data_IF_717177792408
#
_entry.id   IF_717177792408
#
_cell.length_a   1.000
_cell.length_b   1.000
_cell.length_c   1.000
_cell.angle_alpha   90.00
_cell.angle_beta   90.00
_cell.angle_gamma   90.00
#
_symmetry.space_group_name_H-M   'P 1'
#
loop_
_entity.id
_entity.type
_entity.pdbx_description
1 polymer ?
#
# COMPACT_ATOMS: atom_id res chain seq x y z
N UNK A 1 -9.37 4.65 24.28
CA UNK A 1 -8.47 5.82 24.09
C UNK A 1 -8.56 6.35 22.28
N UNK A 2 -9.28 7.45 22.15
CA UNK A 2 -9.57 8.08 21.15
C UNK A 2 -8.46 8.84 20.62
N UNK A 3 -7.10 7.49 19.84
CA UNK A 3 -5.65 7.65 19.25
C UNK A 3 -6.14 7.80 17.93
N UNK A 4 -7.34 7.96 17.40
CA UNK A 4 -7.68 7.18 15.94
C UNK A 4 -7.43 8.22 14.67
N UNK A 5 -8.43 9.40 14.67
CA UNK A 5 -8.64 10.07 13.68
C UNK A 5 -7.88 11.20 13.22
N UNK A 6 -6.66 11.28 14.31
CA UNK A 6 -5.39 12.62 13.74
C UNK A 6 -4.52 11.72 13.36
N UNK A 7 -3.86 10.50 13.84
CA UNK A 7 -3.01 9.64 13.33
C UNK A 7 -3.57 9.40 11.67
N UNK A 8 -4.46 9.01 11.42
CA UNK A 8 -4.34 8.51 10.04
C UNK A 8 -5.12 9.36 9.43
N UNK A 9 -5.21 10.79 9.88
CA UNK A 9 -5.44 12.02 8.77
C UNK A 9 -4.00 13.09 8.05
N UNK A 10 -2.89 12.55 9.53
CA UNK A 10 -1.65 13.00 9.69
C UNK A 10 -0.82 11.57 8.83
N UNK A 11 -0.99 10.89 8.93
CA UNK A 11 0.34 9.96 8.05
C UNK A 11 -0.20 9.12 6.33
N UNK A 12 -1.45 9.66 6.33
CA UNK A 12 -1.67 8.56 4.96
C UNK A 12 -1.68 9.56 3.80
N UNK A 13 -1.37 11.50 3.89
CA UNK A 13 -0.94 11.99 3.32
C UNK A 13 0.58 11.99 2.94
N UNK A 14 1.58 11.49 4.52
CA UNK A 14 3.32 11.24 4.35
C UNK A 14 3.16 9.95 3.51
N UNK A 15 2.23 8.83 3.80
CA UNK A 15 2.50 7.50 2.64
C UNK A 15 1.89 7.54 1.41
N UNK A 16 0.95 8.60 0.77
CA UNK A 16 0.67 9.09 0.04
C UNK A 16 1.75 9.89 -0.91
N UNK A 17 2.74 10.60 -0.58
CA UNK A 17 3.53 11.36 -1.01
C UNK A 17 4.65 10.13 -1.37
N UNK A 18 4.83 8.89 -0.52
CA UNK A 18 5.99 8.12 -0.62
C UNK A 18 5.21 7.09 -1.83
N UNK A 19 4.22 6.84 -2.14
CA UNK A 19 3.66 6.36 -2.86
C UNK A 19 3.54 7.06 -4.19
N UNK A 20 3.08 8.44 -4.30
CA UNK A 20 3.43 8.88 -5.51
C UNK A 20 5.48 9.11 -5.97
N UNK A 21 6.02 9.50 -5.43
CA UNK A 21 7.46 9.26 -5.79
C UNK A 21 8.41 8.07 -6.17
N UNK A 22 7.29 7.18 -5.26
CA UNK A 22 7.65 5.54 -5.98
C UNK A 22 7.28 5.18 -7.20
N UNK A 23 6.21 5.29 -7.74
CA UNK A 23 5.40 5.63 -8.70
C UNK A 23 6.36 6.66 -10.17
N UNK A 24 6.68 7.74 -9.83
CA UNK A 24 7.36 9.04 -10.30
C UNK A 24 8.70 8.23 -10.63
N UNK A 25 9.23 7.50 -9.84
CA UNK A 25 10.85 6.90 -10.13
C UNK A 25 10.55 5.29 -10.88
N UNK A 26 9.34 5.15 -11.04
CA UNK A 26 9.14 4.04 -11.75
C UNK A 26 9.45 4.21 -13.20
N UNK A 27 7.83 5.47 -13.58
CA UNK A 27 7.76 6.34 -14.53
C UNK A 27 9.18 6.73 -15.42
N UNK A 28 10.09 7.23 -14.64
CA UNK A 28 11.32 8.03 -14.85
C UNK A 28 12.25 6.82 -15.22
N UNK A 29 12.02 5.73 -15.35
CA UNK A 29 13.35 4.55 -15.05
C UNK A 29 13.03 3.84 -16.51
N UNK A 30 14.13 3.49 -17.47
CA UNK A 30 13.77 2.87 -18.27
C UNK A 30 13.71 1.08 -17.98
N UNK A 31 12.91 1.02 -17.15
CA UNK A 31 13.01 -0.86 -16.79
C UNK A 31 13.24 -1.31 -17.72
N UNK A 32 14.50 -2.17 -17.93
CA UNK A 32 14.81 -2.92 -18.64
C UNK A 32 14.25 -4.31 -19.25
N UNK A 33 13.54 -4.81 -18.39
CA UNK A 33 12.90 -6.29 -18.37
C UNK A 33 11.27 -5.48 -18.57
N UNK A 34 10.67 -5.31 -19.46
CA UNK A 34 9.41 -5.21 -19.93
C UNK A 34 8.26 -5.53 -18.62
N UNK A 35 8.08 -6.96 -18.95
CA UNK A 35 7.42 -7.69 -18.59
C UNK A 35 7.48 -7.56 -16.43
N UNK A 36 8.23 -7.42 -15.84
CA UNK A 36 8.43 -6.49 -14.12
C UNK A 36 7.29 -5.78 -14.37
N UNK A 37 8.01 -4.39 -15.09
CA UNK A 37 7.19 -2.79 -15.31
C UNK A 37 5.31 -3.00 -14.87
N UNK A 38 4.97 -4.07 -16.00
CA UNK A 38 3.63 -4.04 -16.38
C UNK A 38 3.34 -4.77 -15.46
N UNK A 39 3.84 -5.82 -14.82
CA UNK A 39 3.15 -6.20 -13.66
C UNK A 39 3.17 -5.64 -12.08
N UNK A 40 4.10 -4.91 -12.39
CA UNK A 40 4.44 -3.92 -10.73
C UNK A 40 3.17 -2.46 -10.95
N UNK A 41 2.68 -2.01 -12.23
CA UNK A 41 1.62 -0.99 -12.34
C UNK A 41 0.47 -1.76 -12.17
N UNK A 42 0.15 -2.87 -12.87
CA UNK A 42 -1.18 -3.63 -12.96
C UNK A 42 -1.30 -4.16 -11.30
N UNK A 43 -0.76 -4.28 -10.55
CA UNK A 43 -0.75 -4.84 -9.30
C UNK A 43 -0.98 -3.84 -8.51
N UNK A 44 -0.39 -2.73 -8.63
CA UNK A 44 -0.75 -0.98 -8.11
C UNK A 44 -1.82 -0.84 -8.18
N UNK A 45 -2.11 -0.65 -9.88
CA UNK A 45 -3.70 0.01 -10.10
C UNK A 45 -4.44 -0.68 -8.99
N UNK A 46 -4.69 -1.86 -8.94
CA UNK A 46 -5.87 -3.01 -8.45
C UNK A 46 -5.40 -2.78 -6.83
N UNK A 47 -4.14 -2.63 -6.22
CA UNK A 47 -3.88 -1.93 -5.02
C UNK A 47 -4.40 -0.64 -4.81
N UNK A 48 -4.44 0.40 -5.46
CA UNK A 48 -5.06 1.32 -5.02
C UNK A 48 -6.31 1.91 -5.25
N UNK A 49 -6.99 0.55 -5.96
CA UNK A 49 -8.57 0.25 -6.23
C UNK A 49 -9.09 -0.09 -4.89
N UNK A 50 -8.59 -1.21 -4.24
CA UNK A 50 -8.34 -1.58 -2.77
C UNK A 50 -8.53 -0.35 -2.09
N UNK A 51 -7.54 0.15 -1.88
CA UNK A 51 -7.00 1.32 -1.09
C UNK A 51 -8.43 2.38 -0.99
N UNK A 52 -8.75 2.72 -2.19
CA UNK A 52 -10.10 3.64 -2.16
C UNK A 52 -11.26 3.20 -1.79
N UNK A 53 -11.69 2.02 -1.91
CA UNK A 53 -12.99 0.98 -1.36
C UNK A 53 -12.81 0.89 -0.07
N UNK A 54 -11.69 0.36 0.48
CA UNK A 54 -11.87 0.07 1.74
C UNK A 54 -12.22 1.04 3.00
N UNK A 55 -11.76 2.40 3.23
CA UNK A 55 -12.27 3.42 3.64
C UNK A 55 -13.88 3.60 4.15
N UNK A 56 -14.42 2.88 2.78
CA UNK A 56 -15.90 3.13 2.44
C UNK A 56 -16.53 1.70 2.62
N UNK A 57 -16.33 1.09 3.09
CA UNK A 57 -16.34 -0.34 3.48
C UNK A 57 -16.32 -0.29 5.00
N UNK A 58 -15.45 0.28 5.56
CA UNK A 58 -14.90 0.49 6.64
C UNK A 58 -16.18 1.54 7.51
N UNK A 59 -16.16 2.70 7.11
CA UNK A 59 -16.67 4.15 7.73
C UNK A 59 -18.13 3.78 6.94
N UNK A 60 -18.57 3.76 6.03
CA UNK A 60 -19.82 4.57 5.57
C UNK A 60 -20.86 2.69 6.01
N UNK A 61 -20.67 1.49 5.55
CA UNK A 61 -21.14 0.56 5.43
C UNK A 61 -21.21 0.04 6.78
N UNK A 62 -19.81 0.26 7.63
CA UNK A 62 -19.88 -0.71 9.19
C UNK A 62 -19.27 -1.85 9.09
N UNK A 63 -18.97 -2.50 7.82
CA UNK A 63 -18.65 -3.85 7.65
C UNK A 63 -17.28 -3.98 7.83
N UNK A 64 -16.93 -4.46 9.33
CA UNK A 64 -15.53 -4.52 9.34
C UNK A 64 -14.59 -5.90 9.05
N UNK A 65 -16.16 -6.48 9.10
CA UNK A 65 -14.75 -8.02 8.41
C UNK A 65 -14.59 -8.02 6.94
N UNK A 66 -15.17 -7.53 5.64
CA UNK A 66 -14.66 -7.27 5.01
C UNK A 66 -13.78 -5.80 4.73
N UNK A 67 -14.08 -5.06 5.48
CA UNK A 67 -13.06 -4.01 5.49
C UNK A 67 -11.45 -4.66 5.94
N UNK A 68 -11.34 -5.36 6.61
CA UNK A 68 -10.33 -6.47 7.29
C UNK A 68 -10.11 -7.27 6.37
N UNK A 69 -10.83 -7.84 5.73
CA UNK A 69 -10.32 -8.78 4.52
C UNK A 69 -9.46 -8.00 3.33
N UNK A 70 -10.07 -6.49 3.55
CA UNK A 70 -9.77 -5.48 2.19
C UNK A 70 -8.41 -5.31 2.12
N UNK A 71 -7.87 -5.20 3.65
CA UNK A 71 -6.49 -4.62 4.20
C UNK A 71 -5.83 -6.05 4.16
N UNK A 72 -6.30 -6.98 4.19
CA UNK A 72 -5.22 -8.41 4.33
C UNK A 72 -5.01 -8.68 2.59
N UNK A 73 -6.10 -8.02 1.53
CA UNK A 73 -5.71 -8.15 0.22
C UNK A 73 -4.60 -7.18 0.04
N UNK A 74 -5.10 -6.05 0.11
CA UNK A 74 -3.95 -4.85 0.01
C UNK A 74 -2.71 -5.10 0.44
N UNK A 75 -2.31 -5.62 2.02
CA UNK A 75 -1.20 -6.07 2.27
C UNK A 75 -0.40 -6.60 1.68
N UNK A 76 -1.17 -7.86 0.95
CA UNK A 76 -0.54 -8.99 0.24
C UNK A 76 0.00 -8.30 -1.29
N UNK A 77 -1.08 -7.95 -1.94
CA UNK A 77 -0.72 -6.87 -2.99
C UNK A 77 0.90 -5.98 -2.81
N UNK A 78 0.91 -5.45 -1.68
CA UNK A 78 1.73 -4.72 -1.14
C UNK A 78 2.95 -5.18 -1.23
N UNK A 79 3.12 -6.23 -0.48
CA UNK A 79 4.23 -7.01 -0.32
C UNK A 79 4.49 -7.57 -2.05
N UNK A 80 3.90 -7.82 -2.62
CA UNK A 80 3.91 -8.45 -4.25
C UNK A 80 4.50 -7.63 -4.73
N UNK A 81 4.49 -6.42 -4.77
CA UNK A 81 4.68 -4.76 -5.53
C UNK A 81 6.05 -4.63 -5.37
N UNK A 82 6.48 -5.41 -3.91
CA UNK A 82 7.73 -4.76 -3.00
C UNK A 82 8.66 -5.75 -3.29
N UNK A 83 8.55 -7.15 -3.35
CA UNK A 83 9.24 -7.73 -3.83
C UNK A 83 9.57 -7.80 -5.33
N UNK A 84 8.79 -7.69 -6.05
CA UNK A 84 8.72 -7.37 -8.20
C UNK A 84 9.89 -6.11 -8.09
N UNK A 85 9.55 -5.10 -6.92
CA UNK A 85 10.60 -4.19 -6.98
C UNK A 85 11.93 -4.25 -6.70
N UNK A 86 11.75 -5.11 -5.60
CA UNK A 86 13.11 -5.95 -5.48
C UNK A 86 14.17 -6.55 -6.22
N UNK A 87 13.29 -6.87 -7.07
CA UNK A 87 14.06 -8.39 -8.06
C UNK A 87 14.48 -7.08 -9.54
N UNK A 88 13.94 -5.98 -9.35
CA UNK A 88 13.90 -5.20 -10.77
C UNK A 88 15.19 -5.04 -10.71
N UNK A 89 15.66 -4.68 -12.34
CA UNK A 89 17.15 -4.48 -12.17
C UNK A 89 17.50 -3.07 -12.75
N UNK A 90 16.42 -2.05 -12.16
CA UNK A 90 16.87 -1.16 -12.14
C UNK A 90 17.64 0.05 -11.42
N UNK A 91 18.13 0.96 -11.85
CA UNK A 91 19.58 1.56 -11.27
C UNK A 91 19.50 2.05 -10.00
N UNK A 92 17.97 2.62 -9.38
CA UNK A 92 17.50 3.13 -8.48
C UNK A 92 17.05 2.32 -7.94
N UNK A 93 17.05 0.91 -7.66
CA UNK A 93 15.78 0.17 -7.07
C UNK A 93 15.55 0.12 -5.10
N UNK A 94 16.27 0.08 -4.83
CA UNK A 94 16.71 0.57 -3.98
C UNK A 94 16.02 2.04 -3.03
N UNK A 95 15.78 2.94 -3.84
CA UNK A 95 15.05 4.07 -3.60
C UNK A 95 13.42 3.64 -3.72
N UNK A 96 13.20 3.11 -4.61
CA UNK A 96 11.50 2.89 -4.50
C UNK A 96 11.23 2.15 -4.06
N UNK A 97 12.24 0.76 -3.45
CA UNK A 97 12.08 -0.19 -2.88
C UNK A 97 11.53 0.67 -1.54
N UNK A 98 12.31 1.49 -0.67
CA UNK A 98 12.59 1.76 0.39
C UNK A 98 11.06 2.90 1.14
N UNK A 99 10.70 3.53 -0.24
CA UNK A 99 9.47 4.46 -0.26
C UNK A 99 8.51 3.46 0.04
N UNK A 100 8.47 2.52 -0.87
CA UNK A 100 7.17 1.69 -0.82
C UNK A 100 7.60 0.65 0.02
N UNK A 101 8.19 0.39 1.06
CA UNK A 101 8.32 -0.12 2.92
C UNK A 101 7.65 0.74 3.22
N UNK A 102 7.77 1.41 3.46
CA UNK A 102 7.01 2.65 4.61
C UNK A 102 5.74 2.53 4.37
N UNK A 103 4.62 2.44 2.75
CA UNK A 103 3.31 1.74 2.58
C UNK A 103 3.33 0.30 3.18
N UNK A 104 4.04 -0.87 2.73
CA UNK A 104 3.72 -1.94 3.37
C UNK A 104 3.56 -2.11 4.95
N UNK A 105 4.67 -1.37 5.67
CA UNK A 105 4.97 -1.09 6.92
C UNK A 105 3.17 -0.73 7.39
N UNK A 106 3.20 0.62 7.04
CA UNK A 106 1.45 1.07 7.67
C UNK A 106 0.80 0.16 7.29
N UNK A 107 0.53 -0.21 5.69
CA UNK A 107 -0.76 -1.13 5.70
C UNK A 107 -0.14 -2.39 6.52
N UNK A 108 0.26 -3.09 7.23
CA UNK A 108 0.50 -3.96 8.09
C UNK A 108 -0.12 -3.67 9.43
N UNK A 109 0.56 -2.19 9.69
CA UNK A 109 -0.13 -1.69 11.23
C UNK A 109 -1.30 -1.50 10.96
N UNK A 110 -1.88 -1.08 9.97
CA UNK A 110 -3.43 -0.84 9.85
C UNK A 110 -4.39 -2.40 10.22
N UNK A 111 -3.60 -3.10 9.35
CA UNK A 111 -4.20 -4.80 9.82
C UNK A 111 -4.19 -5.29 11.73
N UNK A 112 -2.69 -4.93 11.89
CA UNK A 112 -2.82 -4.89 13.42
C UNK A 112 -3.94 -4.49 14.18
N UNK A 113 -3.94 -3.28 13.90
CA UNK A 113 -5.08 -2.40 14.27
C UNK A 113 -6.52 -2.59 14.45
N UNK A 114 -6.62 -2.98 12.79
CA UNK A 114 -7.92 -3.96 12.25
C UNK A 114 -8.61 -5.10 13.77
N UNK A 115 -7.29 -5.87 13.90
CA UNK A 115 -7.44 -6.98 14.63
C UNK A 115 -7.41 -6.62 16.18
N UNK A 116 -7.03 -5.75 16.59
CA UNK A 116 -6.55 -5.13 17.84
C UNK A 116 -8.34 -4.32 18.09
N UNK A 117 -8.86 -3.66 17.27
CA UNK A 117 -10.00 -2.45 17.19
C UNK A 117 -11.43 -3.32 17.76
N UNK A 118 -11.00 -4.62 17.31
CA UNK A 118 -12.37 -5.63 17.20
C UNK A 118 -12.65 -6.58 17.72
N UNK A 119 -11.39 -7.05 19.22
CA UNK A 119 -11.30 -7.83 20.11
C UNK A 119 -11.26 -7.47 21.36
N UNK A 120 -10.75 -5.93 21.76
CA UNK A 120 -10.75 -5.60 22.94
C UNK A 120 -11.70 -4.06 23.20
#
# INVERSE_FOLDING_TARGET
MEIIPVVYYTIWPIVFCFIIATLFLLYTEKIQTPNYRFWIQYLFWINLVVLVIWPITYFAYGNWWVAFGMLLIMLSLSIAILVLMGLSSAKRKWWYFSFYSVYVLWTAFCVYFSLYDNVY
#
